data_IF_259622957688
#
_entry.id   IF_259622957688
#
_cell.length_a   1.000
_cell.length_b   1.000
_cell.length_c   1.000
_cell.angle_alpha   90.00
_cell.angle_beta   90.00
_cell.angle_gamma   90.00
#
_symmetry.space_group_name_H-M   'P 1'
#
loop_
_entity.id
_entity.type
_entity.pdbx_description
1 polymer ?
#
# COMPACT_ATOMS: atom_id res chain seq x y z
N UNK A 1 -41.48 -38.90 5.92
CA UNK A 1 -41.68 -37.52 6.49
C UNK A 1 -40.51 -36.35 5.79
N UNK A 2 -40.49 -35.88 5.13
CA UNK A 2 -39.36 -34.93 4.40
C UNK A 2 -40.02 -33.57 3.86
N UNK A 3 -40.08 -32.39 4.18
CA UNK A 3 -40.39 -31.73 3.87
C UNK A 3 -39.46 -30.20 2.79
N UNK A 4 -39.71 -30.09 1.91
CA UNK A 4 -38.67 -29.18 0.89
C UNK A 4 -39.29 -27.82 1.39
N UNK A 5 -38.28 -26.77 1.52
CA UNK A 5 -38.81 -25.42 1.32
C UNK A 5 -38.32 -24.85 0.50
N UNK A 6 -39.20 -24.24 -0.46
CA UNK A 6 -38.15 -23.86 -1.77
C UNK A 6 -37.58 -22.08 -1.49
N UNK A 7 -36.86 -21.79 -2.44
CA UNK A 7 -35.79 -20.50 -1.98
C UNK A 7 -37.11 -19.21 -2.76
N UNK A 8 -36.94 -18.23 -2.38
CA UNK A 8 -37.39 -16.91 -3.19
C UNK A 8 -36.14 -16.68 -3.65
N UNK A 9 -36.92 -15.98 -4.83
CA UNK A 9 -35.34 -14.84 -5.59
C UNK A 9 -35.15 -13.80 -5.43
N UNK A 10 -34.18 -13.34 -5.40
CA UNK A 10 -33.78 -12.10 -4.75
C UNK A 10 -34.27 -11.31 -5.46
N UNK A 11 -34.59 -9.84 -4.95
CA UNK A 11 -34.74 -8.72 -5.62
C UNK A 11 -33.68 -7.82 -6.25
N UNK A 12 -33.79 -7.87 -7.76
CA UNK A 12 -33.14 -7.12 -8.83
C UNK A 12 -32.97 -5.88 -8.13
N UNK A 13 -31.75 -5.60 -8.82
CA UNK A 13 -31.42 -4.09 -8.57
C UNK A 13 -32.16 -2.73 -9.66
N UNK A 14 -32.74 -2.19 -9.76
CA UNK A 14 -33.09 -1.03 -10.17
C UNK A 14 -32.69 -0.07 -11.09
N UNK A 15 -31.49 0.22 -10.92
CA UNK A 15 -30.31 0.68 -11.34
C UNK A 15 -29.54 0.03 -12.39
N UNK A 16 -29.70 -1.08 -12.68
CA UNK A 16 -29.17 -1.77 -13.74
C UNK A 16 -30.33 -2.93 -13.97
N UNK A 17 -30.62 -2.42 -15.26
CA UNK A 17 -31.63 -3.72 -15.61
C UNK A 17 -30.98 -4.84 -16.15
N UNK A 18 -30.82 -6.11 -16.03
CA UNK A 18 -30.55 -7.24 -16.69
C UNK A 18 -31.59 -7.25 -18.22
N UNK A 19 -31.25 -7.28 -19.17
CA UNK A 19 -31.79 -7.44 -20.45
C UNK A 19 -32.22 -8.64 -20.29
N UNK A 20 -33.73 -9.19 -20.24
CA UNK A 20 -34.24 -10.66 -20.74
C UNK A 20 -34.75 -10.08 -21.97
N UNK A 21 -33.40 -11.00 -22.88
CA UNK A 21 -34.28 -11.49 -24.10
C UNK A 21 -35.20 -12.22 -24.04
N UNK A 22 -36.40 -11.61 -25.13
CA UNK A 22 -37.59 -12.69 -25.49
C UNK A 22 -37.31 -13.22 -26.42
N UNK A 23 -37.41 -15.03 -26.73
CA UNK A 23 -37.36 -15.62 -27.75
C UNK A 23 -38.35 -15.99 -27.75
N UNK A 24 -38.72 -15.77 -29.12
CA UNK A 24 -39.94 -17.19 -29.55
C UNK A 24 -39.53 -17.12 -31.68
N UNK A 25 -38.69 -17.60 -31.92
CA UNK A 25 -39.25 -18.96 -32.86
C UNK A 25 -37.54 -19.45 -33.13
N UNK A 26 -37.38 -21.29 -32.94
CA UNK A 26 -36.77 -21.49 -33.96
C UNK A 26 -35.48 -21.66 -34.89
N UNK A 27 -34.15 -22.31 -34.18
CA UNK A 27 -33.81 -23.27 -34.73
C UNK A 27 -32.45 -24.19 -34.37
N UNK A 28 -32.35 -25.18 -34.20
CA UNK A 28 -31.29 -26.11 -33.91
C UNK A 28 -29.66 -25.54 -34.37
N UNK A 29 -29.05 -25.34 -32.92
CA UNK A 29 -27.49 -26.17 -33.11
C UNK A 29 -26.82 -26.22 -32.14
N UNK A 30 -25.96 -26.87 -31.77
CA UNK A 30 -25.38 -27.44 -30.61
C UNK A 30 -24.44 -26.12 -30.10
N UNK A 31 -24.27 -26.49 -28.61
CA UNK A 31 -23.77 -25.78 -27.64
C UNK A 31 -21.99 -25.73 -27.48
N UNK A 32 -21.07 -24.71 -27.84
CA UNK A 32 -19.82 -24.61 -26.92
C UNK A 32 -20.02 -23.66 -26.41
N UNK A 33 -20.29 -23.61 -24.91
CA UNK A 33 -19.86 -22.80 -24.12
C UNK A 33 -18.73 -22.07 -23.47
N UNK A 34 -18.51 -21.05 -24.59
CA UNK A 34 -17.32 -20.15 -24.15
C UNK A 34 -17.65 -19.00 -23.37
N UNK A 35 -18.34 -18.80 -22.55
CA UNK A 35 -18.64 -17.72 -21.62
C UNK A 35 -17.61 -17.14 -20.64
N UNK A 36 -16.69 -17.01 -21.67
CA UNK A 36 -15.52 -15.34 -20.63
C UNK A 36 -16.21 -14.38 -20.97
N UNK A 37 -16.94 -13.86 -19.64
CA UNK A 37 -17.38 -12.75 -19.82
C UNK A 37 -16.76 -11.24 -20.50
N UNK A 38 -17.07 -11.36 -21.48
CA UNK A 38 -16.59 -10.24 -22.07
C UNK A 38 -17.29 -8.89 -21.48
N UNK A 39 -15.94 -8.35 -21.02
CA UNK A 39 -16.05 -7.01 -20.56
C UNK A 39 -15.71 -6.28 -21.49
N UNK A 40 -16.97 -5.59 -21.88
CA UNK A 40 -17.45 -4.14 -23.14
C UNK A 40 -16.82 -3.25 -22.45
N UNK A 41 -15.67 -2.93 -22.87
CA UNK A 41 -15.35 -1.79 -22.39
C UNK A 41 -16.12 -0.47 -22.51
N UNK A 42 -16.48 0.23 -21.34
CA UNK A 42 -17.40 1.53 -21.52
C UNK A 42 -16.71 2.67 -21.79
N UNK A 43 -16.85 2.79 -23.49
CA UNK A 43 -16.41 4.23 -23.82
C UNK A 43 -16.99 5.35 -23.20
N UNK A 44 -16.33 6.51 -22.47
CA UNK A 44 -16.81 7.55 -22.44
C UNK A 44 -17.27 8.31 -24.40
N UNK A 45 -18.03 9.13 -24.29
CA UNK A 45 -18.84 9.84 -25.11
C UNK A 45 -17.58 11.10 -25.19
N UNK A 46 -16.84 11.11 -26.37
CA UNK A 46 -15.56 11.92 -26.28
C UNK A 46 -16.13 13.28 -26.38
N UNK A 47 -16.48 13.47 -25.29
CA UNK A 47 -16.71 14.62 -24.65
C UNK A 47 -16.11 15.90 -24.31
N UNK A 48 -15.85 16.77 -25.38
CA UNK A 48 -14.74 17.97 -25.02
C UNK A 48 -15.03 18.90 -23.78
N UNK A 49 -16.54 18.16 -23.21
CA UNK A 49 -16.96 18.92 -21.69
C UNK A 49 -16.08 18.96 -20.64
N UNK A 50 -15.74 19.94 -19.80
CA UNK A 50 -15.06 20.21 -18.55
C UNK A 50 -16.50 19.13 -17.63
N UNK A 51 -15.72 18.38 -17.06
CA UNK A 51 -16.42 17.46 -15.76
C UNK A 51 -17.06 17.72 -14.80
N UNK A 52 -15.78 19.21 -14.41
CA UNK A 52 -16.31 20.18 -13.41
C UNK A 52 -15.92 20.89 -13.69
N UNK A 53 -16.16 22.35 -12.92
CA UNK A 53 -15.07 23.51 -12.90
C UNK A 53 -13.99 23.23 -12.19
N UNK A 54 -12.97 24.06 -13.17
CA UNK A 54 -11.25 23.36 -12.46
C UNK A 54 -10.61 24.85 -12.29
N UNK A 55 -11.64 26.17 -12.04
CA UNK A 55 -11.45 27.02 -11.78
C UNK A 55 -10.64 27.41 -10.31
N UNK A 56 -9.22 27.75 -9.96
CA UNK A 56 -8.87 27.42 -9.16
C UNK A 56 -9.36 28.37 -7.96
N UNK A 57 -9.77 27.27 -6.81
CA UNK A 57 -10.12 29.16 -5.27
C UNK A 57 -9.36 29.11 -4.35
N UNK A 58 -8.33 28.66 -4.40
CA UNK A 58 -7.05 28.87 -3.75
C UNK A 58 -5.52 28.32 -3.78
N UNK A 59 -4.82 29.00 -2.80
CA UNK A 59 -3.35 28.45 -3.77
C UNK A 59 -3.23 26.96 -3.88
N UNK A 60 -2.49 26.28 -5.20
CA UNK A 60 -1.85 24.52 -4.96
C UNK A 60 -1.53 24.50 -3.78
N UNK A 61 -1.13 23.06 -3.37
CA UNK A 61 -0.38 22.61 -2.50
C UNK A 61 0.21 21.39 -3.01
N UNK A 62 1.84 21.20 -2.37
CA UNK A 62 2.35 19.58 -2.88
C UNK A 62 2.36 19.20 -1.93
N UNK A 63 1.46 18.00 -2.29
CA UNK A 63 1.34 16.73 -2.10
C UNK A 63 2.81 15.69 -2.00
N UNK A 64 3.31 15.24 -0.76
CA UNK A 64 4.45 14.46 -0.78
C UNK A 64 4.71 13.83 0.69
N UNK A 65 4.97 12.47 0.53
CA UNK A 65 5.04 11.78 1.77
C UNK A 65 6.32 12.53 2.69
N UNK A 66 7.55 13.15 2.41
CA UNK A 66 8.41 14.33 3.03
C UNK A 66 7.70 15.86 2.79
N UNK A 67 6.66 15.81 1.91
CA UNK A 67 6.15 17.35 2.15
C UNK A 67 6.23 17.75 3.03
N UNK A 68 6.73 18.56 4.28
CA UNK A 68 6.18 19.34 5.52
C UNK A 68 6.80 18.21 6.91
N UNK A 69 7.33 17.04 6.36
CA UNK A 69 7.53 15.63 7.75
C UNK A 69 8.88 15.26 6.95
N UNK A 70 9.60 15.36 8.48
CA UNK A 70 10.94 14.46 8.80
C UNK A 70 10.68 12.92 8.80
N UNK A 71 11.52 12.40 8.52
CA UNK A 71 11.77 11.01 8.17
C UNK A 71 12.28 10.49 9.68
N UNK A 72 11.74 10.00 10.81
CA UNK A 72 11.98 9.67 12.54
C UNK A 72 12.55 8.01 12.42
N UNK A 73 13.78 7.88 12.46
CA UNK A 73 13.43 6.14 13.14
C UNK A 73 13.76 5.91 14.48
N UNK A 74 13.31 5.53 15.08
CA UNK A 74 13.45 5.26 16.71
C UNK A 74 13.94 3.54 16.90
N UNK A 75 14.80 3.33 17.41
CA UNK A 75 15.14 1.89 17.67
C UNK A 75 15.28 1.46 18.93
N UNK A 76 14.66 0.34 19.58
CA UNK A 76 14.64 -0.06 20.63
C UNK A 76 15.81 -0.40 21.33
N UNK A 77 16.77 -0.03 21.82
CA UNK A 77 18.27 -0.67 22.24
C UNK A 77 18.52 -2.12 23.21
N UNK A 78 17.08 -2.79 23.61
CA UNK A 78 16.87 -4.19 23.49
C UNK A 78 17.10 -4.54 22.29
N UNK A 79 16.37 -4.59 21.51
CA UNK A 79 16.32 -5.00 20.15
C UNK A 79 17.36 -4.86 19.27
N UNK A 80 18.22 -3.65 19.46
CA UNK A 80 19.58 -3.83 18.96
C UNK A 80 20.39 -4.61 19.59
N UNK A 81 21.00 -4.53 20.92
CA UNK A 81 21.72 -5.89 22.06
C UNK A 81 21.21 -7.32 21.29
N UNK A 82 19.98 -7.66 21.12
CA UNK A 82 19.51 -8.94 21.01
C UNK A 82 20.47 -9.37 19.57
N UNK A 83 20.09 -8.09 18.41
CA UNK A 83 20.89 -8.35 16.92
C UNK A 83 22.77 -8.54 17.46
N UNK A 84 23.36 -7.95 18.32
CA UNK A 84 24.95 -7.86 18.62
C UNK A 84 25.09 -8.89 19.08
N UNK A 85 23.73 -9.60 20.50
CA UNK A 85 24.41 -10.67 21.00
C UNK A 85 24.12 -11.96 19.87
N UNK A 86 23.37 -12.21 18.60
CA UNK A 86 23.50 -12.72 17.77
C UNK A 86 24.81 -12.48 16.89
N UNK A 87 25.49 -11.15 16.69
CA UNK A 87 26.78 -10.63 15.95
C UNK A 87 27.58 -11.71 16.43
N UNK A 88 27.92 -11.52 17.78
CA UNK A 88 28.91 -12.19 18.71
C UNK A 88 28.94 -13.68 19.06
N UNK A 89 28.04 -14.06 18.40
CA UNK A 89 27.69 -15.91 18.36
C UNK A 89 27.96 -16.33 17.34
N UNK A 90 28.16 -15.48 16.20
CA UNK A 90 28.42 -16.24 14.85
C UNK A 90 29.58 -16.24 14.46
N UNK A 91 30.18 -17.30 14.19
CA UNK A 91 31.61 -17.48 13.27
C UNK A 91 32.44 -16.17 12.05
N UNK A 92 31.28 -16.07 11.25
CA UNK A 92 30.59 -14.74 10.33
C UNK A 92 30.94 -13.99 10.61
N UNK A 93 31.87 -12.89 10.65
CA UNK A 93 32.38 -11.42 11.08
C UNK A 93 30.91 -9.88 10.28
N UNK A 94 30.43 -10.80 9.82
CA UNK A 94 29.09 -9.87 9.02
C UNK A 94 27.89 -10.73 8.74
N UNK A 95 26.96 -10.15 9.11
CA UNK A 95 25.86 -11.16 9.25
C UNK A 95 24.24 -10.11 8.77
N UNK A 96 23.74 -10.87 7.40
CA UNK A 96 22.55 -10.42 6.97
C UNK A 96 21.21 -11.01 7.88
N UNK A 97 20.40 -9.41 8.40
CA UNK A 97 18.97 -10.16 9.21
C UNK A 97 18.20 -9.07 9.05
N UNK A 98 17.14 -8.91 10.14
CA UNK A 98 16.03 -8.10 10.15
C UNK A 98 15.92 -7.15 11.35
N UNK A 99 15.72 -6.30 11.09
CA UNK A 99 14.67 -5.30 11.76
C UNK A 99 13.44 -5.12 11.41
N UNK A 100 12.39 -5.32 12.51
CA UNK A 100 10.95 -5.25 12.62
C UNK A 100 10.41 -3.93 13.12
N UNK A 101 9.48 -3.19 12.48
CA UNK A 101 8.91 -2.46 13.18
C UNK A 101 7.42 -1.75 12.72
N UNK A 102 7.19 -0.53 13.02
CA UNK A 102 6.04 -0.03 12.43
C UNK A 102 5.96 0.63 11.51
N UNK A 103 5.21 1.69 10.95
CA UNK A 103 5.16 2.77 10.66
C UNK A 103 3.71 3.42 10.30
N UNK A 104 4.25 4.55 10.91
CA UNK A 104 2.91 5.82 11.13
C UNK A 104 3.28 7.43 10.73
N UNK A 105 2.05 7.88 10.12
CA UNK A 105 2.36 9.35 10.44
C UNK A 105 2.40 9.87 12.32
N UNK A 106 2.91 10.67 12.40
CA UNK A 106 2.63 11.24 14.34
C UNK A 106 1.62 12.17 14.33
N UNK A 107 1.07 12.55 15.15
CA UNK A 107 -0.19 12.53 15.59
C UNK A 107 0.20 14.29 15.71
N UNK A 108 1.01 15.20 15.29
CA UNK A 108 1.20 16.15 14.70
C UNK A 108 1.33 16.61 13.52
N UNK A 109 1.47 15.55 12.91
CA UNK A 109 1.72 15.19 10.96
C UNK A 109 2.87 15.79 11.07
N UNK A 110 3.66 16.09 11.67
CA UNK A 110 5.24 16.66 11.19
C UNK A 110 6.55 15.73 10.72
N UNK A 111 6.36 14.14 11.39
CA UNK A 111 6.99 13.09 10.83
C UNK A 111 6.65 12.02 10.51
N UNK A 112 7.06 11.32 9.67
CA UNK A 112 6.84 10.00 9.15
C UNK A 112 7.72 8.63 10.42
N UNK A 113 7.23 8.55 11.18
CA UNK A 113 7.92 7.31 12.04
C UNK A 113 8.28 6.11 12.15
N UNK A 114 9.36 5.77 12.10
CA UNK A 114 9.65 4.32 11.60
C UNK A 114 9.73 4.09 13.59
N UNK A 115 9.43 3.00 14.34
CA UNK A 115 9.67 2.49 15.25
C UNK A 115 9.72 1.18 15.31
N UNK A 116 11.00 0.38 15.41
CA UNK A 116 12.05 -0.46 15.57
C UNK A 116 11.95 -1.30 17.02
N UNK A 117 11.15 -2.39 16.60
CA UNK A 117 11.12 -3.17 18.54
C UNK A 117 11.00 -4.44 18.77
N UNK A 118 11.56 -4.85 17.57
CA UNK A 118 11.87 -6.46 16.85
C UNK A 118 13.25 -6.56 15.76
N UNK A 119 13.74 -7.83 16.20
CA UNK A 119 15.40 -7.79 15.93
C UNK A 119 14.58 -9.73 15.32
N UNK A 120 15.21 -10.05 13.97
CA UNK A 120 14.74 -10.85 13.66
C UNK A 120 15.82 -11.87 13.09
N UNK A 121 16.87 -12.31 12.88
CA UNK A 121 17.85 -12.93 12.77
C UNK A 121 17.59 -13.80 10.82
N UNK A 122 15.95 -13.61 10.83
CA UNK A 122 15.58 -14.26 9.39
C UNK A 122 15.95 -15.67 9.26
N UNK A 123 15.32 -16.29 8.13
CA UNK A 123 15.44 -17.82 7.80
C UNK A 123 16.19 -18.17 6.15
N UNK A 124 16.98 -18.94 6.01
CA UNK A 124 16.76 -19.64 4.60
C UNK A 124 15.84 -19.94 3.59
N UNK A 125 15.56 -19.48 3.05
CA UNK A 125 14.53 -19.34 1.72
C UNK A 125 15.64 -19.86 0.59
N UNK A 126 15.10 -21.59 -0.31
CA UNK A 126 15.89 -21.49 -1.41
C UNK A 126 14.41 -21.79 -2.30
N UNK A 127 15.01 -20.36 -3.62
CA UNK A 127 13.96 -19.77 -4.30
C UNK A 127 14.11 -21.86 -6.10
N UNK A 128 12.78 -21.28 -6.44
CA UNK A 128 12.82 -22.59 -7.32
C UNK A 128 14.06 -22.38 -8.42
N UNK A 129 15.26 -22.06 -8.31
CA UNK A 129 15.93 -21.87 -9.26
C UNK A 129 17.34 -22.09 -8.68
N UNK A 130 17.12 -22.90 -6.95
CA UNK A 130 17.87 -23.07 -6.31
C UNK A 130 19.22 -22.11 -5.45
N UNK A 131 18.56 -20.80 -5.67
CA UNK A 131 18.96 -19.46 -5.08
C UNK A 131 18.86 -19.56 -3.03
N UNK A 132 19.83 -19.77 -2.56
CA UNK A 132 19.66 -19.12 -1.29
C UNK A 132 19.34 -17.50 -0.93
N UNK A 133 18.25 -17.20 -0.39
CA UNK A 133 18.23 -15.74 -0.11
C UNK A 133 17.56 -15.58 1.08
N UNK A 134 18.12 -14.96 2.39
CA UNK A 134 17.49 -14.82 3.38
C UNK A 134 16.02 -13.96 3.91
N UNK A 135 14.98 -14.25 4.42
CA UNK A 135 13.91 -13.92 4.31
C UNK A 135 13.63 -13.57 5.88
N UNK A 136 12.67 -12.79 6.32
CA UNK A 136 12.14 -12.40 7.40
C UNK A 136 11.65 -13.77 8.10
N UNK A 137 11.37 -14.08 9.10
CA UNK A 137 11.03 -15.47 9.96
C UNK A 137 9.35 -15.69 9.81
N UNK A 138 9.03 -14.23 10.67
CA UNK A 138 7.59 -14.04 9.85
C UNK A 138 7.35 -12.67 9.93
N UNK A 139 6.17 -12.65 9.39
CA UNK A 139 5.93 -10.76 8.98
C UNK A 139 3.81 -10.90 9.28
N UNK A 140 3.93 -10.36 10.06
CA UNK A 140 2.63 -9.80 10.13
C UNK A 140 2.08 -8.46 9.78
N UNK A 141 0.48 -8.10 9.21
CA UNK A 141 0.04 -7.11 8.49
C UNK A 141 0.59 -5.61 9.07
N UNK A 142 0.92 -4.75 8.93
CA UNK A 142 1.68 -3.54 9.47
C UNK A 142 2.97 -3.88 9.69
N UNK A 143 3.46 -5.14 9.37
CA UNK A 143 5.20 -4.96 9.83
C UNK A 143 5.75 -4.31 9.02
N UNK A 144 7.07 -3.34 9.15
CA UNK A 144 7.98 -2.91 8.36
C UNK A 144 9.33 -3.59 8.55
N UNK A 145 9.64 -4.48 8.03
CA UNK A 145 10.84 -4.98 7.53
C UNK A 145 11.58 -4.04 6.86
N UNK A 146 12.81 -4.31 7.80
CA UNK A 146 13.56 -3.55 7.19
C UNK A 146 15.49 -4.37 7.35
N UNK A 147 15.35 -4.89 6.25
CA UNK A 147 17.24 -5.53 5.81
C UNK A 147 18.05 -4.58 7.11
N UNK A 148 18.75 -5.38 7.40
CA UNK A 148 19.58 -5.15 8.25
C UNK A 148 21.05 -5.57 7.97
N UNK A 149 22.21 -4.99 7.87
CA UNK A 149 23.38 -5.59 7.68
C UNK A 149 24.02 -5.51 9.20
N UNK A 150 24.43 -6.52 10.32
CA UNK A 150 25.11 -6.65 11.07
C UNK A 150 27.02 -7.05 10.61
N UNK A 151 27.57 -6.23 11.57
CA UNK A 151 29.21 -5.67 11.47
C UNK A 151 29.98 -5.84 12.52
N UNK A 152 30.92 -7.00 12.91
CA UNK A 152 31.67 -7.17 13.72
C UNK A 152 33.00 -5.70 13.74
N UNK A 153 33.63 -5.36 14.70
CA UNK A 153 34.02 -4.10 14.80
C UNK A 153 34.15 -2.91 14.18
N UNK A 154 34.61 -1.89 14.03
CA UNK A 154 34.20 -0.40 13.36
C UNK A 154 34.84 0.13 12.44
N UNK A 155 35.37 -0.92 11.28
CA UNK A 155 36.77 -0.83 10.15
C UNK A 155 35.63 -0.64 9.25
N UNK A 156 35.73 0.21 8.79
CA UNK A 156 35.10 0.57 7.51
C UNK A 156 33.94 1.38 7.43
N UNK A 157 33.10 1.59 8.91
CA UNK A 157 31.82 1.94 9.05
C UNK A 157 31.51 3.90 8.73
N UNK A 158 32.63 4.81 9.00
CA UNK A 158 32.32 5.72 7.99
C UNK A 158 32.61 5.71 6.88
N UNK A 159 32.58 5.00 6.29
CA UNK A 159 32.10 4.68 4.32
C UNK A 159 31.92 4.21 3.68
N UNK A 160 30.64 3.50 5.24
CA UNK A 160 29.54 2.80 4.55
C UNK A 160 28.72 3.70 3.98
N UNK A 161 27.84 3.27 2.77
CA UNK A 161 26.46 3.59 2.17
C UNK A 161 25.32 2.20 2.41
N UNK A 162 24.52 2.96 2.80
CA UNK A 162 23.31 1.53 2.75
C UNK A 162 22.87 0.82 1.74
N UNK A 163 22.71 1.75 0.53
CA UNK A 163 22.40 1.35 -0.49
C UNK A 163 23.52 2.09 -1.55
N UNK A 164 23.81 1.03 -2.54
CA UNK A 164 24.32 0.94 -3.85
C UNK A 164 23.67 1.42 -4.69
N UNK A 165 24.23 2.16 -6.26
CA UNK A 165 23.63 2.25 -7.55
C UNK A 165 22.78 0.97 -7.69
N UNK A 166 23.06 0.16 -7.53
CA UNK A 166 22.11 -1.08 -7.80
C UNK A 166 21.16 -1.62 -7.21
N UNK A 167 21.37 -1.07 -5.53
CA UNK A 167 20.00 -1.42 -4.53
C UNK A 167 18.85 -0.05 -4.44
N UNK A 168 19.49 1.21 -5.20
CA UNK A 168 18.47 2.26 -5.49
C UNK A 168 17.65 1.65 -6.97
N UNK A 169 18.04 1.11 -7.80
CA UNK A 169 17.78 0.63 -8.89
C UNK A 169 16.55 -0.23 -8.39
N UNK A 170 17.05 -1.26 -8.17
CA UNK A 170 15.95 -2.61 -7.36
C UNK A 170 14.75 -2.14 -6.03
N UNK A 171 15.41 -1.19 -5.62
CA UNK A 171 14.59 -0.34 -4.68
C UNK A 171 13.29 0.28 -5.35
N UNK A 172 13.32 1.28 -6.12
CA UNK A 172 13.16 1.82 -7.18
C UNK A 172 12.20 1.00 -7.92
N UNK A 173 12.57 -0.05 -8.60
CA UNK A 173 11.47 -1.26 -9.11
C UNK A 173 10.94 -1.98 -8.19
N UNK A 174 10.80 -2.61 -7.07
CA UNK A 174 10.49 -2.70 -5.91
C UNK A 174 9.34 -1.18 -5.57
N UNK A 175 9.55 -0.68 -5.04
CA UNK A 175 8.73 0.33 -4.72
C UNK A 175 7.51 0.54 -5.93
N UNK A 176 7.77 0.90 -7.41
CA UNK A 176 6.92 1.21 -8.31
C UNK A 176 6.23 -0.38 -8.19
N UNK A 177 6.57 -2.04 -8.37
CA UNK A 177 5.31 -3.08 -8.21
C UNK A 177 4.44 -2.91 -7.30
N UNK A 178 4.84 -2.02 -5.86
CA UNK A 178 4.03 -2.43 -4.56
C UNK A 178 2.74 -1.18 -5.18
N UNK A 179 3.22 0.31 -5.54
CA UNK A 179 1.89 1.08 -6.26
C UNK A 179 1.10 0.82 -7.52
N UNK A 180 1.83 -0.22 -8.08
CA UNK A 180 1.04 -0.40 -9.32
C UNK A 180 0.43 -2.16 -9.17
N UNK A 181 0.30 -2.18 -7.98
CA UNK A 181 -0.46 -3.38 -7.81
C UNK A 181 -2.02 -3.26 -7.25
N UNK A 182 -2.39 -4.10 -6.94
CA UNK A 182 -4.16 -4.29 -6.58
C UNK A 182 -3.69 -4.85 -4.52
N UNK A 183 -2.68 -4.26 -4.31
CA UNK A 183 -2.24 -4.38 -2.81
C UNK A 183 -3.00 -3.29 -1.87
N UNK A 184 -3.76 -3.29 -1.24
CA UNK A 184 -4.35 -2.12 -0.47
C UNK A 184 -3.54 -0.87 0.04
N UNK A 185 -3.67 0.30 -0.03
CA UNK A 185 -2.67 1.25 0.02
C UNK A 185 -2.34 0.82 1.20
N UNK A 186 -0.71 1.64 1.61
CA UNK A 186 0.06 1.42 3.19
C UNK A 186 1.04 2.07 2.64
N UNK A 187 1.20 3.09 3.71
CA UNK A 187 2.56 3.81 4.18
C UNK A 187 3.86 3.04 3.76
N UNK A 188 3.85 1.70 4.31
CA UNK A 188 4.94 1.02 3.89
C UNK A 188 4.84 0.80 2.13
N UNK A 189 4.22 0.58 1.50
CA UNK A 189 4.38 0.49 -0.36
C UNK A 189 5.32 1.96 -0.70
N UNK A 190 5.22 3.23 -0.05
CA UNK A 190 5.96 4.43 -0.86
C UNK A 190 7.13 4.71 -0.34
N UNK A 191 7.76 3.95 1.46
CA UNK A 191 9.27 3.79 1.55
C UNK A 191 9.47 2.64 1.60
N UNK A 192 11.00 2.62 1.29
CA UNK A 192 11.89 1.33 1.63
C UNK A 192 12.84 1.63 2.39
N UNK A 193 13.32 0.64 3.15
CA UNK A 193 14.45 1.12 4.27
C UNK A 193 15.51 0.34 4.54
N UNK A 194 16.35 0.53 4.91
CA UNK A 194 17.80 -0.69 4.74
C UNK A 194 18.36 0.10 6.17
N UNK A 195 19.25 -0.64 6.88
CA UNK A 195 20.01 -0.57 8.05
C UNK A 195 21.51 -1.36 8.24
N UNK A 196 22.46 -0.68 8.30
CA UNK A 196 23.98 -1.17 8.63
C UNK A 196 24.46 -0.99 9.98
N UNK A 197 24.72 -1.61 10.61
CA UNK A 197 25.14 -1.65 11.86
C UNK A 197 26.25 -2.33 12.35
N UNK A 198 27.32 -1.34 12.84
CA UNK A 198 29.30 -1.90 13.00
C UNK A 198 29.02 -1.81 14.71
N UNK A 199 28.97 -2.53 15.14
CA UNK A 199 29.18 -2.82 16.26
C UNK A 199 30.73 -3.20 16.68
N UNK A 200 30.98 -2.69 17.91
CA UNK A 200 32.72 -2.85 18.32
C UNK A 200 32.33 -3.44 20.03
N UNK A 201 32.84 -4.58 20.73
CA UNK A 201 32.06 -4.96 21.91
C UNK A 201 33.73 -5.18 22.43
N UNK A 202 34.50 -4.17 23.78
CA UNK A 202 35.36 -4.34 24.35
C UNK A 202 35.18 -4.40 26.03
N UNK A 203 35.56 -5.13 26.45
CA UNK A 203 35.19 -5.26 27.86
C UNK A 203 33.91 -5.12 28.25
N UNK A 204 33.56 -4.14 28.44
CA UNK A 204 31.90 -3.37 28.94
C UNK A 204 31.26 -2.19 28.33
N UNK A 205 32.30 -1.62 27.14
CA UNK A 205 32.04 -1.01 26.46
C UNK A 205 31.33 -1.35 24.44
N UNK A 206 30.18 -0.68 24.77
CA UNK A 206 29.66 -1.10 23.32
C UNK A 206 29.69 -0.11 22.75
N UNK A 207 30.34 -0.31 21.40
CA UNK A 207 30.42 1.05 20.86
C UNK A 207 29.90 0.72 18.99
N UNK A 208 28.82 1.82 19.11
CA UNK A 208 27.88 1.34 17.47
C UNK A 208 27.86 2.23 16.78
N UNK A 209 28.08 1.61 15.56
CA UNK A 209 27.76 2.75 14.60
C UNK A 209 26.77 2.37 13.43
N UNK A 210 25.55 3.01 13.51
CA UNK A 210 24.52 2.54 12.84
C UNK A 210 23.74 3.28 11.86
N UNK A 211 23.70 3.04 10.82
CA UNK A 211 23.14 3.87 9.53
C UNK A 211 21.91 3.42 9.00
N UNK A 212 21.18 4.13 8.79
CA UNK A 212 19.62 3.90 8.54
C UNK A 212 19.41 4.35 7.41
N UNK A 213 19.06 3.93 5.93
CA UNK A 213 18.79 4.64 4.90
C UNK A 213 17.56 4.57 4.28
N UNK A 214 16.75 5.33 3.80
CA UNK A 214 15.51 4.98 3.35
C UNK A 214 15.62 5.38 1.54
N UNK A 215 14.95 5.04 0.77
CA UNK A 215 14.37 5.69 -0.18
C UNK A 215 12.67 5.55 -0.81
N UNK A 216 12.04 6.26 -1.06
CA UNK A 216 11.04 7.03 -1.30
C UNK A 216 10.74 7.41 -2.89
N UNK A 217 9.67 7.75 -3.37
CA UNK A 217 9.32 8.38 -4.39
C UNK A 217 9.32 9.57 -4.64
N UNK A 218 10.43 10.56 -5.88
CA UNK A 218 10.40 11.81 -6.18
C UNK A 218 8.53 12.56 -6.39
N UNK A 219 7.95 11.49 -6.82
CA UNK A 219 6.63 12.30 -7.38
C UNK A 219 5.97 12.56 -6.09
N UNK A 220 5.60 13.97 -6.85
CA UNK A 220 4.92 14.99 -5.84
C UNK A 220 3.84 14.90 -6.76
N UNK A 221 2.50 15.42 -5.94
CA UNK A 221 0.87 15.91 -6.99
C UNK A 221 0.64 17.21 -6.17
N UNK A 222 0.63 18.04 -7.42
CA UNK A 222 0.11 19.35 -7.02
C UNK A 222 -1.75 19.42 -6.71
N UNK A 223 -2.32 19.63 -6.07
CA UNK A 223 -3.30 19.85 -5.40
C UNK A 223 -3.65 20.86 -5.55
N UNK A 224 -4.53 21.12 -6.31
CA UNK A 224 -5.41 22.95 -6.51
C UNK A 224 -7.09 22.85 -6.10
N UNK A 225 -7.64 23.34 -5.01
CA UNK A 225 -8.79 23.43 -4.96
C UNK A 225 -9.66 24.31 -5.69
N UNK A 226 -10.41 23.39 -5.88
CA UNK A 226 -11.44 23.71 -6.63
C UNK A 226 -13.31 24.15 -5.99
N UNK A 227 -14.32 24.48 -6.72
CA UNK A 227 -15.94 24.77 -6.60
C UNK A 227 -16.15 23.09 -6.09
N UNK A 228 -17.26 22.82 -5.39
CA UNK A 228 -17.46 21.84 -4.99
C UNK A 228 -17.91 20.96 -5.55
N UNK A 229 -18.15 20.15 -6.52
CA UNK A 229 -18.62 18.73 -7.31
C UNK A 229 -19.64 18.11 -6.57
N UNK A 230 -21.04 18.12 -6.87
CA UNK A 230 -22.48 17.68 -6.24
C UNK A 230 -21.82 16.11 -6.52
N UNK A 231 -22.21 15.21 -5.69
CA UNK A 231 -21.79 13.87 -5.01
C UNK A 231 -23.58 13.26 -4.88
N UNK A 232 -23.50 12.23 -5.50
CA UNK A 232 -25.49 11.03 -5.64
C UNK A 232 -25.21 10.39 -3.84
N UNK A 233 -26.10 11.14 -3.13
CA UNK A 233 -26.30 10.60 -1.70
C UNK A 233 -26.87 9.06 -1.89
N UNK A 234 -25.43 7.85 -1.77
CA UNK A 234 -25.44 7.08 -1.84
C UNK A 234 -25.15 6.79 -0.27
N UNK A 235 -25.24 5.79 0.24
CA UNK A 235 -25.19 5.11 1.70
C UNK A 235 -23.88 5.39 2.32
N UNK A 236 -22.50 5.32 1.35
CA UNK A 236 -21.52 5.89 1.41
C UNK A 236 -21.58 6.65 1.61
N UNK A 237 -21.80 7.74 1.10
CA UNK A 237 -21.67 9.38 0.80
C UNK A 237 -22.36 9.85 2.17
N UNK A 238 -23.32 9.23 2.47
CA UNK A 238 -24.19 9.38 3.54
C UNK A 238 -23.16 9.49 5.13
N UNK A 239 -22.45 8.12 5.00
CA UNK A 239 -21.52 7.65 5.82
C UNK A 239 -20.73 8.65 5.96
N UNK A 240 -19.75 9.44 4.90
CA UNK A 240 -19.11 9.83 4.71
C UNK A 240 -19.45 11.44 5.42
N UNK A 241 -20.21 11.91 5.09
CA UNK A 241 -20.97 13.15 5.59
C UNK A 241 -21.50 13.41 7.31
N UNK A 242 -21.63 12.01 7.53
CA UNK A 242 -22.27 11.41 8.96
C UNK A 242 -21.48 12.05 9.96
N UNK A 243 -21.96 11.90 11.32
CA UNK A 243 -21.22 12.30 12.49
C UNK A 243 -20.80 10.96 13.03
N UNK A 244 -20.82 9.74 12.32
CA UNK A 244 -20.31 8.42 12.98
C UNK A 244 -19.26 7.91 11.52
N UNK A 245 -18.10 8.61 10.91
CA UNK A 245 -17.63 8.29 9.83
C UNK A 245 -17.00 6.92 10.26
N UNK A 246 -16.93 5.82 9.25
CA UNK A 246 -16.44 4.73 9.47
C UNK A 246 -14.64 5.26 10.00
N UNK A 247 -13.96 5.52 9.22
CA UNK A 247 -12.92 6.21 9.15
C UNK A 247 -12.59 6.87 11.01
N UNK A 248 -13.09 7.91 11.49
CA UNK A 248 -13.12 8.24 12.67
C UNK A 248 -13.15 7.07 14.10
N UNK A 249 -14.31 6.28 13.63
CA UNK A 249 -14.80 5.43 14.84
C UNK A 249 -13.46 4.47 14.90
N UNK A 250 -12.87 3.81 13.33
CA UNK A 250 -11.90 2.81 13.40
C UNK A 250 -10.18 3.38 13.55
N UNK A 251 -9.82 4.81 13.85
CA UNK A 251 -9.22 5.55 14.08
C UNK A 251 -8.01 5.28 12.77
N UNK A 252 -8.54 4.50 11.56
CA UNK A 252 -7.49 4.53 10.43
C UNK A 252 -8.34 5.34 9.21
N UNK A 253 -7.41 5.51 8.38
CA UNK A 253 -7.55 6.43 7.33
C UNK A 253 -8.21 5.39 6.22
N UNK A 254 -9.33 5.74 5.29
CA UNK A 254 -9.95 5.07 4.54
C UNK A 254 -10.12 5.53 3.08
N UNK A 255 -9.75 5.11 1.97
CA UNK A 255 -9.93 5.44 0.82
C UNK A 255 -10.42 4.72 -0.13
N UNK A 256 -11.24 5.23 -1.28
CA UNK A 256 -12.13 4.75 -2.44
C UNK A 256 -11.73 5.77 -4.04
N UNK A 257 -12.70 5.22 -4.78
CA UNK A 257 -12.76 6.13 -5.29
C UNK A 257 -13.94 7.07 -6.29
N UNK A 258 -13.56 7.50 -7.22
CA UNK A 258 -14.43 8.22 -7.71
C UNK A 258 -14.92 8.11 -9.15
N UNK A 259 -16.36 7.63 -9.57
CA UNK A 259 -16.59 7.49 -11.04
C UNK A 259 -17.62 8.59 -10.68
N UNK A 260 -18.39 8.93 -12.23
CA UNK A 260 -19.19 10.06 -12.72
C UNK A 260 -20.31 9.58 -13.28
N UNK A 261 -21.72 9.82 -13.45
CA UNK A 261 -22.72 9.57 -14.46
C UNK A 261 -22.92 10.72 -14.98
N UNK A 262 -23.50 10.40 -16.38
CA UNK A 262 -24.05 11.14 -17.46
C UNK A 262 -24.86 12.72 -16.48
N UNK A 263 -25.45 12.47 -15.63
CA UNK A 263 -25.84 14.17 -14.77
C UNK A 263 -24.57 14.85 -14.18
N UNK A 264 -23.13 14.60 -14.49
CA UNK A 264 -21.97 14.93 -13.90
C UNK A 264 -22.46 15.31 -12.23
N UNK A 265 -22.39 14.07 -11.68
CA UNK A 265 -22.66 13.98 -10.28
C UNK A 265 -21.53 12.89 -10.21
N UNK A 266 -20.55 12.85 -8.71
CA UNK A 266 -19.86 12.22 -8.57
C UNK A 266 -20.67 10.78 -7.62
N UNK A 267 -19.69 9.47 -8.09
CA UNK A 267 -20.28 8.42 -6.99
C UNK A 267 -19.44 8.14 -6.53
N UNK A 268 -19.26 7.69 -5.07
CA UNK A 268 -18.34 7.24 -4.62
C UNK A 268 -18.21 5.76 -4.59
N UNK A 269 -16.99 4.99 -4.79
CA UNK A 269 -16.38 3.56 -4.65
C UNK A 269 -15.60 2.88 -3.72
N UNK A 270 -16.05 1.98 -2.96
CA UNK A 270 -15.30 1.49 -1.94
C UNK A 270 -13.85 0.92 -2.82
N UNK A 271 -12.98 1.36 -2.18
CA UNK A 271 -11.75 0.12 -3.05
C UNK A 271 -11.59 -1.18 -2.86
N UNK A 272 -12.74 -1.84 -2.16
CA UNK A 272 -13.19 -3.14 -2.75
C UNK A 272 -14.09 -3.66 -3.66
N UNK A 273 -14.86 -2.17 -4.33
CA UNK A 273 -16.19 -2.49 -5.30
C UNK A 273 -15.17 -2.77 -6.40
N UNK A 274 -15.90 -4.29 -6.89
CA UNK A 274 -15.17 -4.68 -8.15
C UNK A 274 -15.43 -4.02 -9.79
N UNK A 275 -16.64 -3.09 -9.00
CA UNK A 275 -17.01 -2.16 -10.45
C UNK A 275 -15.80 -1.47 -10.57
N UNK A 276 -14.91 -0.75 -9.69
CA UNK A 276 -13.87 0.14 -9.57
C UNK A 276 -12.59 -0.43 -11.18
N UNK A 277 -12.98 -1.92 -11.41
CA UNK A 277 -12.33 -2.27 -12.15
C UNK A 277 -12.97 -1.84 -13.95
N UNK A 278 -13.95 -1.23 -14.10
CA UNK A 278 -14.13 -1.50 -14.90
C UNK A 278 -15.06 0.14 -15.38
N UNK A 279 -15.69 0.63 -14.48
CA UNK A 279 -16.11 2.05 -14.50
C UNK A 279 -14.83 2.67 -14.88
N UNK A 280 -15.05 4.03 -15.58
CA UNK A 280 -14.39 5.03 -15.80
C UNK A 280 -13.85 5.75 -14.36
N UNK A 281 -12.71 5.53 -13.54
CA UNK A 281 -12.59 7.00 -12.97
C UNK A 281 -11.95 7.67 -12.96
N UNK A 282 -12.53 8.80 -12.54
CA UNK A 282 -12.12 10.47 -12.28
C UNK A 282 -11.06 10.76 -10.80
N UNK A 283 -10.95 10.20 -10.40
CA UNK A 283 -10.16 9.96 -9.19
C UNK A 283 -10.49 9.44 -7.68
N UNK A 284 -9.81 10.07 -6.79
CA UNK A 284 -10.07 9.00 -5.33
C UNK A 284 -10.71 9.75 -4.61
#
# INVERSE_FOLDING_TARGET
MSCMQAQQPRPSSSYFPNKQETEKTSKHNTRESNDAAVVQPFHFPPTKQVWWDRKAQGSPEILHLTSKRNLRVQLNEKTLRLGIKHLNKSSIPSYDCFFIGSLFIDSREDAVEINIDRFDPGREFTDKGGFKTKVPTTVVPGDQVIPLKLVKGLMGAQQTATHSKQDFQKTFELLHSRFSGQEQLSLSNFISTKACCYAHTEAEELILNIQVGAVTMATSILATPVSPVPIIPTALARNLTGPLRLSDVQGVPKCGFLTMDHTRKLLLLLESDPKAYSLPLVGV
#
